data_IF_955986231848
#
_entry.id   IF_955986231848
#
_cell.length_a   1.000
_cell.length_b   1.000
_cell.length_c   1.000
_cell.angle_alpha   90.00
_cell.angle_beta   90.00
_cell.angle_gamma   90.00
#
_symmetry.space_group_name_H-M   'P 1'
#
loop_
_entity.id
_entity.type
_entity.pdbx_description
1 polymer ?
#
# COMPACT_ATOMS: atom_id res chain seq x y z
N UNK A 1 -15.09 -8.87 -15.70
CA UNK A 1 -15.10 -9.58 -14.42
C UNK A 1 -16.05 -8.81 -13.43
N UNK A 2 -16.33 -8.15 -13.43
CA UNK A 2 -17.09 -7.18 -12.35
C UNK A 2 -17.57 -6.60 -13.25
N UNK A 3 -19.26 -5.77 -12.27
CA UNK A 3 -20.16 -5.59 -12.49
C UNK A 3 -20.48 -3.72 -12.47
N UNK A 4 -21.31 -2.90 -12.74
CA UNK A 4 -22.43 -1.77 -12.67
C UNK A 4 -23.11 -1.92 -10.84
N UNK A 5 -22.15 -1.15 -10.25
CA UNK A 5 -23.18 -0.39 -9.27
C UNK A 5 -23.77 0.18 -8.91
N UNK A 6 -24.89 -0.04 -8.67
CA UNK A 6 -26.28 0.80 -8.19
C UNK A 6 -26.32 1.93 -6.87
N UNK A 7 -25.46 3.06 -7.21
CA UNK A 7 -25.26 3.93 -6.19
C UNK A 7 -26.44 4.51 -5.83
N UNK A 8 -27.54 4.60 -6.45
CA UNK A 8 -28.52 4.81 -5.75
C UNK A 8 -28.82 3.99 -4.28
N UNK A 9 -28.67 3.17 -4.35
CA UNK A 9 -28.76 2.06 -2.77
C UNK A 9 -27.78 2.31 -2.01
N UNK A 10 -26.84 3.32 -2.20
CA UNK A 10 -25.35 3.10 -1.53
C UNK A 10 -25.68 4.90 -0.92
N UNK A 11 -27.24 4.75 0.41
CA UNK A 11 -27.15 6.16 0.54
C UNK A 11 -25.75 7.02 1.66
N UNK A 12 -24.49 5.88 1.82
CA UNK A 12 -23.83 6.39 2.38
C UNK A 12 -22.31 6.90 2.00
N UNK A 13 -22.66 7.02 0.39
CA UNK A 13 -21.68 7.08 -0.86
C UNK A 13 -21.35 8.73 -0.56
N UNK A 14 -22.17 9.32 -0.04
CA UNK A 14 -21.59 10.46 -0.19
C UNK A 14 -20.74 11.42 1.36
N UNK A 15 -20.34 9.93 2.19
CA UNK A 15 -19.51 10.33 2.80
C UNK A 15 -17.90 10.21 2.38
N UNK A 16 -17.44 10.16 1.23
CA UNK A 16 -16.65 9.75 1.08
C UNK A 16 -15.81 10.80 0.34
N UNK A 17 -14.65 11.15 0.45
CA UNK A 17 -13.74 12.22 0.17
C UNK A 17 -13.93 12.27 -1.62
N UNK A 18 -14.06 13.44 -2.27
CA UNK A 18 -14.26 13.65 -3.43
C UNK A 18 -13.17 13.42 -4.16
N UNK A 19 -12.03 13.80 -3.47
CA UNK A 19 -10.59 13.74 -4.00
C UNK A 19 -9.94 12.08 -4.64
N UNK A 20 -10.83 11.40 -3.85
CA UNK A 20 -10.64 9.75 -3.95
C UNK A 20 -11.96 9.41 -5.08
N UNK A 21 -12.72 9.97 -5.60
CA UNK A 21 -13.12 9.92 -6.40
C UNK A 21 -13.46 10.11 -7.73
N UNK A 22 -14.03 9.42 -8.84
CA UNK A 22 -14.10 10.11 -10.29
C UNK A 22 -12.08 10.11 -10.95
N UNK A 23 -11.52 8.42 -10.40
CA UNK A 23 -10.06 8.37 -10.70
C UNK A 23 -10.14 8.21 -12.60
N UNK A 24 -9.38 8.01 -13.34
CA UNK A 24 -9.42 7.60 -14.77
C UNK A 24 -9.64 6.17 -14.91
N UNK A 25 -9.73 5.30 -13.41
CA UNK A 25 -9.52 4.17 -13.81
C UNK A 25 -11.18 3.71 -14.18
N UNK A 26 -12.29 4.48 -13.01
CA UNK A 26 -13.53 4.35 -12.96
C UNK A 26 -13.89 6.13 -12.88
N UNK A 27 -14.12 6.22 -13.68
CA UNK A 27 -14.64 8.10 -14.13
C UNK A 27 -15.66 8.51 -13.36
N UNK A 28 -16.74 7.43 -12.99
CA UNK A 28 -17.91 7.72 -12.77
C UNK A 28 -18.38 6.80 -10.97
N UNK A 29 -17.39 5.89 -10.71
CA UNK A 29 -17.29 5.10 -9.22
C UNK A 29 -18.30 4.13 -9.66
N UNK A 30 -18.79 3.78 -10.76
CA UNK A 30 -20.16 2.89 -11.24
C UNK A 30 -19.55 1.30 -11.15
N UNK A 31 -18.20 0.72 -10.85
CA UNK A 31 -17.97 -0.16 -11.25
C UNK A 31 -16.59 -0.37 -9.82
N UNK A 32 -16.34 0.36 -9.36
CA UNK A 32 -15.96 0.20 -7.59
C UNK A 32 -15.87 1.94 -6.96
N UNK A 33 -16.19 1.38 -5.41
CA UNK A 33 -16.22 2.52 -4.39
C UNK A 33 -14.66 2.11 -3.21
N UNK A 34 -14.68 3.56 -3.10
CA UNK A 34 -13.06 3.29 -2.36
C UNK A 34 -13.34 2.30 -0.74
N UNK A 35 -12.57 1.67 -0.23
CA UNK A 35 -12.74 1.24 0.54
C UNK A 35 -11.76 2.21 1.64
N UNK A 36 -10.53 0.90 1.38
CA UNK A 36 -9.30 1.51 2.43
C UNK A 36 -8.16 2.41 1.39
N UNK A 37 -7.61 3.08 1.84
CA UNK A 37 -5.97 3.15 1.27
C UNK A 37 -5.32 3.25 1.78
N UNK A 38 -3.35 3.29 2.17
CA UNK A 38 -2.98 3.21 2.45
C UNK A 38 -1.10 3.56 1.64
N UNK A 39 -0.01 3.19 2.42
CA UNK A 39 0.98 3.36 1.76
C UNK A 39 1.63 2.28 2.05
N UNK A 40 2.81 1.66 1.34
CA UNK A 40 4.24 1.27 1.31
C UNK A 40 5.31 2.19 1.70
N UNK A 41 6.26 2.18 2.64
CA UNK A 41 6.88 3.26 3.22
C UNK A 41 8.28 1.69 3.98
N UNK A 42 9.41 2.49 4.31
CA UNK A 42 10.18 1.93 4.83
C UNK A 42 9.85 2.14 6.44
N UNK A 43 9.58 0.18 6.56
CA UNK A 43 9.74 0.11 7.96
C UNK A 43 11.14 -0.22 8.37
N UNK A 44 11.22 0.26 10.29
CA UNK A 44 12.42 0.35 10.67
C UNK A 44 12.26 -0.43 12.02
N UNK A 45 13.21 -1.67 12.82
CA UNK A 45 13.13 -1.74 14.02
C UNK A 45 14.19 -0.74 14.52
N UNK A 46 13.69 -0.20 15.30
CA UNK A 46 14.04 0.64 15.97
C UNK A 46 15.29 0.34 17.34
N UNK A 47 15.08 -0.40 17.76
CA UNK A 47 15.49 -1.34 18.69
C UNK A 47 17.21 -2.12 18.10
N UNK A 48 17.15 -2.05 16.72
CA UNK A 48 18.07 -2.68 16.14
C UNK A 48 18.93 -2.03 14.65
N UNK A 49 18.23 -0.56 14.53
CA UNK A 49 18.63 0.36 13.74
C UNK A 49 18.19 1.60 13.40
N UNK A 50 19.21 2.17 14.40
CA UNK A 50 18.78 3.73 13.89
C UNK A 50 17.67 4.59 12.60
N UNK A 51 16.43 4.30 12.81
CA UNK A 51 15.45 5.06 11.89
C UNK A 51 16.12 6.24 11.15
N UNK A 52 17.17 6.85 11.65
CA UNK A 52 17.84 8.04 10.95
C UNK A 52 19.06 7.64 9.66
N UNK A 53 19.71 6.02 9.57
CA UNK A 53 20.46 5.65 8.94
C UNK A 53 20.01 5.44 7.92
N UNK A 54 18.95 5.54 7.76
CA UNK A 54 17.71 5.19 6.17
C UNK A 54 16.69 6.38 5.85
N UNK A 55 17.57 6.35 4.37
CA UNK A 55 16.30 7.74 4.18
C UNK A 55 15.60 8.02 2.99
N UNK A 56 16.21 6.79 2.59
CA UNK A 56 15.43 6.81 0.96
C UNK A 56 15.54 4.52 0.50
N UNK A 57 14.75 4.75 -0.36
CA UNK A 57 14.56 3.37 -1.25
C UNK A 57 15.90 2.62 -1.70
N UNK A 58 16.76 3.47 -2.24
CA UNK A 58 18.50 3.46 -2.60
C UNK A 58 19.48 2.80 -1.09
N UNK A 59 18.59 2.93 -0.08
CA UNK A 59 19.66 2.72 0.83
C UNK A 59 19.39 1.25 1.24
N UNK A 60 18.43 0.64 0.72
CA UNK A 60 18.03 -0.96 1.04
C UNK A 60 19.10 -1.77 0.23
N UNK A 61 19.63 -1.51 -0.94
CA UNK A 61 20.67 -2.14 -1.46
C UNK A 61 21.86 -1.91 -1.12
N UNK A 62 22.25 -1.30 0.34
CA UNK A 62 23.42 -1.18 0.79
C UNK A 62 24.08 -2.84 1.35
N UNK A 63 24.99 -3.20 1.76
CA UNK A 63 25.91 -4.33 1.36
C UNK A 63 25.65 -4.72 2.92
N UNK A 64 25.28 -3.80 3.79
CA UNK A 64 25.32 -3.97 5.26
C UNK A 64 23.53 -4.47 5.37
N UNK A 65 23.03 -4.58 4.83
CA UNK A 65 21.86 -5.40 5.43
C UNK A 65 21.18 -6.77 4.51
N UNK A 66 22.94 -7.28 3.93
CA UNK A 66 22.24 -8.92 3.28
C UNK A 66 22.07 -9.39 4.17
N UNK A 67 20.28 -10.15 3.81
CA UNK A 67 19.74 -10.99 4.42
C UNK A 67 18.67 -10.80 5.80
N UNK A 68 18.56 -9.55 5.32
CA UNK A 68 18.11 -9.10 6.81
C UNK A 68 16.55 -7.88 6.12
N UNK A 69 16.45 -7.48 5.40
CA UNK A 69 15.17 -7.38 4.80
C UNK A 69 13.93 -7.75 4.61
N UNK A 70 13.35 -7.26 4.45
CA UNK A 70 11.63 -7.24 4.01
C UNK A 70 11.04 -7.27 2.71
N UNK A 71 10.29 -7.47 1.85
CA UNK A 71 10.19 -7.16 1.50
C UNK A 71 8.59 -7.55 1.33
N UNK A 72 7.97 -6.62 0.73
CA UNK A 72 5.93 -6.95 0.46
C UNK A 72 6.25 -7.64 -0.69
N UNK A 73 4.99 -8.99 -0.70
CA UNK A 73 4.84 -9.76 -1.87
C UNK A 73 3.87 -9.08 -2.68
N UNK A 74 4.81 -8.44 -3.63
CA UNK A 74 3.40 -7.37 -4.18
C UNK A 74 4.71 -7.28 -5.66
N UNK A 75 4.05 -7.72 -6.89
CA UNK A 75 5.04 -7.16 -7.75
C UNK A 75 4.83 -5.70 -8.28
N UNK A 76 3.85 -4.91 -8.17
CA UNK A 76 4.14 -3.81 -8.72
C UNK A 76 4.27 -2.74 -7.11
N UNK A 77 4.56 -3.02 -6.26
CA UNK A 77 5.20 -2.33 -5.28
C UNK A 77 6.92 -2.82 -5.48
N UNK A 78 7.01 -3.49 -5.09
CA UNK A 78 8.28 -4.10 -5.14
C UNK A 78 9.02 -2.96 -7.00
N UNK A 79 8.38 -3.49 -7.87
CA UNK A 79 9.02 -2.79 -9.27
C UNK A 79 9.15 -1.01 -8.90
N UNK A 80 7.61 -0.96 -8.20
CA UNK A 80 7.61 0.99 -7.64
C UNK A 80 8.94 1.09 -7.24
N UNK A 81 9.50 0.25 -6.21
CA UNK A 81 10.87 1.08 -5.66
C UNK A 81 11.94 0.82 -5.91
N UNK A 82 12.22 0.16 -7.15
CA UNK A 82 13.31 -0.19 -7.93
C UNK A 82 13.45 1.23 -9.29
N UNK A 83 11.77 1.24 -9.30
CA UNK A 83 11.67 2.43 -10.83
C UNK A 83 12.01 3.98 -10.05
N UNK A 84 11.30 3.69 -8.76
CA UNK A 84 11.76 5.13 -8.29
C UNK A 84 13.15 5.66 -7.71
N UNK A 85 13.70 4.74 -7.64
CA UNK A 85 15.45 4.86 -6.67
C UNK A 85 16.19 4.63 -8.39
N UNK A 86 15.27 4.40 -9.59
CA UNK A 86 16.13 4.49 -10.93
C UNK A 86 15.57 6.06 -11.67
N UNK A 87 14.76 6.65 -10.77
CA UNK A 87 13.73 7.79 -11.16
C UNK A 87 12.96 8.20 -12.42
N UNK A 88 12.49 6.89 -12.29
CA UNK A 88 11.23 6.33 -13.66
C UNK A 88 9.78 6.08 -12.46
N UNK A 89 8.72 6.37 -13.61
CA UNK A 89 7.84 6.25 -13.02
C UNK A 89 7.14 4.74 -12.62
N UNK A 90 6.69 4.67 -11.48
CA UNK A 90 6.00 3.21 -11.07
C UNK A 90 4.80 2.84 -11.77
N UNK A 91 4.68 3.77 -13.11
CA UNK A 91 3.11 3.58 -13.42
C UNK A 91 4.08 3.12 -14.97
N UNK A 92 5.53 3.07 -15.32
CA UNK A 92 5.90 3.18 -16.24
C UNK A 92 5.09 1.58 -16.95
N UNK A 93 5.04 1.89 -18.34
CA UNK A 93 4.61 1.06 -19.57
C UNK A 93 5.99 0.64 -20.28
N UNK A 94 6.87 1.29 -20.58
CA UNK A 94 7.91 1.06 -21.26
C UNK A 94 8.35 -0.55 -20.64
N UNK A 95 8.56 -0.98 -21.83
CA UNK A 95 9.53 -2.70 -21.07
C UNK A 95 10.85 -1.94 -20.96
N UNK A 96 11.54 -1.21 -21.29
CA UNK A 96 13.24 -1.36 -21.14
C UNK A 96 13.42 -0.95 -19.52
N UNK A 97 12.25 0.29 -19.50
CA UNK A 97 12.07 0.73 -18.00
C UNK A 97 11.99 -0.71 -17.03
N UNK A 98 11.03 -1.39 -16.82
CA UNK A 98 10.54 -2.14 -16.61
C UNK A 98 11.67 -3.36 -15.83
N UNK A 99 12.41 -3.52 -17.59
CA UNK A 99 13.81 -4.67 -17.82
C UNK A 99 14.88 -3.81 -16.57
N UNK A 100 15.09 -2.48 -16.50
CA UNK A 100 16.34 -1.95 -16.13
C UNK A 100 15.59 -2.15 -14.44
N UNK A 101 14.41 -2.01 -13.76
CA UNK A 101 14.02 -2.29 -12.83
C UNK A 101 14.41 -3.23 -12.59
N UNK A 102 14.01 -4.44 -12.83
CA UNK A 102 14.25 -5.89 -12.52
C UNK A 102 15.70 -5.99 -12.66
N UNK A 103 16.57 -5.92 -13.40
CA UNK A 103 18.38 -5.73 -13.60
C UNK A 103 18.42 -5.22 -11.94
N UNK A 104 18.15 -4.17 -11.40
CA UNK A 104 18.68 -3.84 -10.20
C UNK A 104 18.00 -4.19 -9.11
N UNK A 105 16.47 -5.04 -9.11
CA UNK A 105 15.79 -5.91 -7.86
C UNK A 105 16.54 -7.11 -7.65
N UNK A 106 17.28 -7.99 -8.99
CA UNK A 106 18.22 -8.69 -8.89
C UNK A 106 19.65 -8.22 -7.94
N UNK A 107 20.04 -7.34 -7.83
CA UNK A 107 21.05 -6.79 -7.10
C UNK A 107 20.60 -6.50 -5.54
N UNK A 108 19.04 -6.54 -5.47
CA UNK A 108 18.99 -6.64 -3.63
C UNK A 108 18.61 -7.61 -3.35
N UNK A 109 18.25 -8.84 -3.71
CA UNK A 109 17.74 -10.09 -3.62
C UNK A 109 18.70 -10.67 -2.32
N UNK A 110 20.52 -10.78 -2.65
CA UNK A 110 20.89 -11.32 -1.35
C UNK A 110 20.63 -10.22 -0.46
N UNK A 111 20.46 -9.04 -0.10
CA UNK A 111 19.28 -8.70 1.11
C UNK A 111 18.17 -8.84 1.55
N UNK A 112 16.99 -9.66 0.67
CA UNK A 112 16.26 -10.23 0.75
C UNK A 112 16.15 -11.13 1.49
N UNK A 113 15.79 -10.55 2.93
CA UNK A 113 15.31 -12.25 4.13
C UNK A 113 13.88 -12.98 3.79
N UNK A 114 12.68 -12.18 3.59
CA UNK A 114 11.16 -12.67 3.52
C UNK A 114 11.01 -12.01 2.35
N UNK A 115 9.56 -12.40 1.33
CA UNK A 115 8.47 -12.03 1.21
C UNK A 115 7.17 -11.95 1.73
N UNK A 116 6.41 -10.62 2.17
CA UNK A 116 5.20 -11.13 3.37
C UNK A 116 4.04 -10.26 2.19
N UNK A 117 3.02 -10.55 2.17
CA UNK A 117 1.86 -9.63 1.74
C UNK A 117 0.70 -10.06 2.57
N UNK A 118 0.63 -11.00 3.44
CA UNK A 118 -0.45 -11.45 4.43
C UNK A 118 -0.68 -10.67 5.89
N UNK A 119 0.68 -10.34 6.54
CA UNK A 119 1.18 -9.42 7.43
C UNK A 119 2.26 -8.84 7.26
N UNK A 120 3.13 -7.98 6.86
CA UNK A 120 4.08 -7.75 6.70
C UNK A 120 4.88 -6.91 7.69
N UNK A 121 4.15 -6.91 8.86
CA UNK A 121 4.32 -6.53 9.91
C UNK A 121 4.73 -7.57 11.05
N UNK A 122 4.76 -8.86 11.12
CA UNK A 122 4.62 -9.81 11.39
C UNK A 122 6.24 -10.70 11.68
N UNK A 123 7.06 -10.45 10.55
CA UNK A 123 7.90 -10.96 10.74
C UNK A 123 9.51 -9.57 11.18
N UNK A 124 8.98 -8.72 11.37
CA UNK A 124 9.92 -7.88 11.92
C UNK A 124 9.04 -7.66 13.79
N UNK A 125 7.96 -8.06 14.00
CA UNK A 125 7.45 -8.54 15.23
C UNK A 125 8.60 -9.79 16.01
N UNK A 126 8.48 -11.26 14.87
CA UNK A 126 9.25 -11.92 15.33
C UNK A 126 10.30 -11.62 15.56
N UNK A 127 11.35 -10.63 15.47
CA UNK A 127 12.63 -10.51 15.08
C UNK A 127 13.24 -11.32 13.69
N UNK A 128 12.87 -11.40 12.64
CA UNK A 128 13.30 -11.96 11.55
C UNK A 128 14.12 -11.38 10.49
N UNK A 129 13.63 -9.89 11.24
CA UNK A 129 13.50 -8.54 10.12
C UNK A 129 13.88 -7.43 10.69
N UNK A 130 14.95 -6.92 10.35
CA UNK A 130 15.27 -5.05 10.92
C UNK A 130 14.76 -4.09 10.39
N UNK A 131 14.71 -4.05 8.48
CA UNK A 131 14.28 -3.33 8.08
C UNK A 131 13.26 -3.88 6.46
N UNK A 132 12.85 -2.91 5.73
CA UNK A 132 12.31 -3.20 4.65
C UNK A 132 11.48 -2.38 4.35
N UNK A 133 10.74 -2.90 3.33
CA UNK A 133 9.19 -2.16 2.73
C UNK A 133 7.94 -3.35 3.89
N UNK A 134 7.04 -2.13 4.71
CA UNK A 134 5.94 -2.37 5.28
C UNK A 134 4.68 -1.46 4.78
N UNK A 135 3.80 -1.98 4.95
CA UNK A 135 2.66 -1.15 4.81
C UNK A 135 2.39 -0.62 6.38
N UNK A 136 2.09 0.98 5.99
CA UNK A 136 1.12 2.04 7.05
C UNK A 136 0.71 0.94 8.44
N UNK A 137 -0.42 0.73 8.05
CA UNK A 137 -1.50 -0.08 8.83
C UNK A 137 -1.52 -0.64 9.80
N UNK A 138 -0.23 -2.13 9.35
CA UNK A 138 0.57 -3.03 9.30
C UNK A 138 1.40 -2.59 10.72
N UNK A 139 2.34 -1.48 10.42
CA UNK A 139 3.60 -1.17 11.09
C UNK A 139 2.52 -0.49 12.25
N UNK A 140 1.45 0.02 12.16
CA UNK A 140 0.74 0.82 13.49
C UNK A 140 0.13 -0.07 14.34
N UNK A 141 -0.46 -1.06 13.86
CA UNK A 141 -0.91 -2.76 14.75
C UNK A 141 -0.03 -3.26 15.58
N UNK A 142 1.79 -3.23 15.15
CA UNK A 142 2.47 -3.78 15.47
C UNK A 142 2.80 -3.19 16.76
N UNK A 143 3.35 -1.65 16.39
CA UNK A 143 3.68 -0.70 17.49
C UNK A 143 2.49 -0.56 18.94
N UNK A 144 1.08 -0.92 18.47
CA UNK A 144 0.38 -0.96 19.33
C UNK A 144 0.37 -2.69 20.12
N UNK A 145 0.96 -3.88 19.51
CA UNK A 145 1.19 -4.71 20.06
C UNK A 145 2.38 -4.20 20.79
N UNK A 146 3.20 -3.17 20.55
CA UNK A 146 4.60 -3.28 21.67
C UNK A 146 5.72 -3.37 20.72
N UNK A 147 5.59 -3.63 19.55
CA UNK A 147 7.08 -3.65 18.90
C UNK A 147 7.24 -2.05 18.27
N UNK A 148 8.72 -1.96 18.46
CA UNK A 148 9.12 -0.30 18.27
C UNK A 148 9.42 -0.35 16.26
N UNK A 149 8.22 -0.22 15.72
CA UNK A 149 8.48 -0.20 14.23
C UNK A 149 8.05 0.94 14.15
N UNK A 150 9.32 1.67 13.19
CA UNK A 150 9.25 3.33 12.82
C UNK A 150 8.98 2.92 11.37
N UNK A 151 8.14 4.34 11.08
CA UNK A 151 7.82 3.82 9.23
C UNK A 151 8.56 5.45 8.95
N UNK A 152 9.26 5.27 8.29
CA UNK A 152 10.06 5.89 7.45
C UNK A 152 9.64 6.06 5.73
N UNK A 153 9.46 8.01 5.35
CA UNK A 153 9.05 8.29 4.15
C UNK A 153 10.41 8.39 3.54
N UNK A 154 10.32 7.97 2.47
CA UNK A 154 11.53 7.33 1.46
C UNK A 154 11.92 8.81 0.80
N UNK A 155 13.40 9.32 0.41
CA UNK A 155 13.32 10.38 -0.29
C UNK A 155 12.66 10.56 -1.14
N UNK A 156 12.52 9.41 -2.16
CA UNK A 156 11.91 9.20 -3.40
C UNK A 156 10.33 8.91 -4.08
N UNK A 157 9.88 8.99 -2.45
CA UNK A 157 8.35 8.84 -2.11
C UNK A 157 7.86 7.59 -2.09
N UNK A 158 6.89 7.96 -0.95
CA UNK A 158 6.23 6.69 -0.72
C UNK A 158 5.34 5.95 -2.02
N UNK A 159 4.89 4.57 -1.73
CA UNK A 159 3.89 4.07 -2.84
C UNK A 159 2.60 3.73 -2.24
N UNK A 160 1.89 4.66 -3.13
CA UNK A 160 0.58 5.07 -2.29
C UNK A 160 -0.76 3.82 -3.20
N UNK A 161 -1.51 3.12 -2.29
CA UNK A 161 -2.30 2.83 -2.93
C UNK A 161 -3.73 2.74 -2.56
N UNK A 162 -5.07 2.42 -3.07
CA UNK A 162 -6.36 2.16 -2.51
C UNK A 162 -6.65 1.09 -3.14
N UNK A 163 -7.36 0.51 -2.23
CA UNK A 163 -8.58 -0.99 -2.29
C UNK A 163 -9.97 -0.21 -2.61
N UNK A 164 -10.76 -1.11 -3.68
CA UNK A 164 -12.03 -0.41 -3.71
C UNK A 164 -12.79 -1.86 -3.96
N UNK A 165 -14.29 -1.37 -3.28
CA UNK A 165 -15.04 -2.42 -3.20
C UNK A 165 -15.34 -2.66 -4.64
N UNK A 166 -15.87 -3.71 -5.07
CA UNK A 166 -16.29 -3.88 -6.33
C UNK A 166 -17.72 -5.67 -6.49
N UNK A 167 -18.49 -5.33 -7.34
CA UNK A 167 -19.15 -6.82 -7.00
C UNK A 167 -18.83 -7.52 -8.27
N UNK A 168 -18.28 -9.02 -8.37
CA UNK A 168 -18.10 -9.78 -9.53
C UNK A 168 -19.35 -9.74 -10.62
N UNK A 169 -19.04 -10.06 -11.55
CA UNK A 169 -19.99 -10.06 -12.74
C UNK A 169 -20.96 -11.38 -12.72
N UNK A 170 -20.70 -12.11 -11.76
CA UNK A 170 -21.38 -13.80 -11.98
C UNK A 170 -21.77 -13.75 -10.10
N UNK A 171 -21.94 -12.55 -9.63
CA UNK A 171 -22.27 -12.79 -8.13
C UNK A 171 -23.62 -12.92 -8.21
N UNK A 172 -24.28 -14.13 -7.31
CA UNK A 172 -25.06 -14.81 -6.95
C UNK A 172 -26.30 -14.08 -5.90
N UNK A 173 -25.53 -13.26 -5.31
CA UNK A 173 -26.26 -12.38 -4.26
C UNK A 173 -26.02 -10.82 -4.49
N UNK A 174 -26.55 -10.32 -5.64
CA UNK A 174 -26.07 -8.72 -6.08
C UNK A 174 -26.67 -7.68 -4.69
N UNK A 175 -27.53 -7.90 -4.38
CA UNK A 175 -28.74 -7.45 -2.89
C UNK A 175 -27.90 -7.15 -1.69
N UNK A 176 -27.36 -8.39 -1.56
CA UNK A 176 -26.45 -8.35 -0.06
C UNK A 176 -25.29 -7.91 -0.31
N UNK A 177 -24.27 -7.80 -1.58
CA UNK A 177 -23.10 -7.17 -1.84
C UNK A 177 -23.87 -5.60 -1.72
N UNK A 178 -24.57 -5.14 -2.35
CA UNK A 178 -24.92 -3.68 -2.30
C UNK A 178 -25.43 -3.23 -0.20
N UNK A 179 -25.73 -3.95 0.20
CA UNK A 179 -26.36 -3.64 1.62
C UNK A 179 -25.04 -3.63 2.43
N UNK A 180 -23.94 -5.15 2.01
CA UNK A 180 -22.71 -4.48 3.00
C UNK A 180 -22.22 -3.59 2.55
N UNK A 181 -21.68 -3.01 0.89
CA UNK A 181 -20.87 -2.13 0.91
C UNK A 181 -21.69 -1.06 1.70
N UNK A 182 -22.85 -0.62 1.15
CA UNK A 182 -23.53 0.42 2.27
C UNK A 182 -22.87 0.67 3.69
N UNK A 183 -23.04 -1.01 4.21
CA UNK A 183 -22.88 -1.11 5.87
C UNK A 183 -21.02 -0.43 5.91
N UNK A 184 -20.28 -0.81 5.01
CA UNK A 184 -19.12 -0.49 5.18
C UNK A 184 -18.41 1.20 5.10
N UNK A 185 -19.71 1.71 4.22
CA UNK A 185 -19.55 2.60 4.24
C UNK A 185 -20.19 3.79 5.23
N UNK A 186 -20.24 3.80 6.27
CA UNK A 186 -21.36 4.04 7.59
C UNK A 186 -20.16 4.68 8.14
N UNK A 187 -19.99 6.39 8.40
CA UNK A 187 -19.15 6.72 9.10
C UNK A 187 -18.23 5.91 10.29
N UNK A 188 -19.66 5.81 11.41
CA UNK A 188 -19.14 4.89 12.42
C UNK A 188 -18.43 3.59 12.28
N UNK A 189 -18.83 2.40 11.32
CA UNK A 189 -18.09 0.89 10.85
C UNK A 189 -16.62 1.73 10.07
N UNK A 190 -16.53 2.92 9.85
CA UNK A 190 -15.34 3.14 8.73
C UNK A 190 -14.50 3.45 9.74
N UNK A 191 -14.74 4.28 10.68
CA UNK A 191 -13.99 4.72 12.36
C UNK A 191 -13.81 3.57 12.75
N UNK A 192 -14.57 2.90 13.17
CA UNK A 192 -14.36 1.73 14.32
C UNK A 192 -12.97 0.63 13.31
N UNK A 193 -13.44 0.14 11.79
CA UNK A 193 -11.99 -0.28 11.47
C UNK A 193 -10.72 0.51 11.02
N UNK A 194 -10.66 1.43 10.96
CA UNK A 194 -9.60 2.20 10.63
C UNK A 194 -8.63 2.94 11.96
N UNK A 195 -9.53 2.54 13.39
CA UNK A 195 -8.77 2.55 14.75
C UNK A 195 -8.02 1.07 14.74
N UNK A 196 -9.03 0.27 14.13
CA UNK A 196 -8.29 -1.26 14.96
C UNK A 196 -6.95 -1.57 13.72
N UNK A 197 -7.47 -1.28 12.61
CA UNK A 197 -6.01 -1.84 11.78
C UNK A 197 -5.48 -0.73 11.01
N UNK A 198 -5.23 0.81 11.55
CA UNK A 198 -4.22 1.08 11.35
C UNK A 198 -4.37 2.24 9.60
N UNK A 199 -5.03 1.51 8.77
CA UNK A 199 -5.20 1.79 7.45
C UNK A 199 -6.27 3.57 7.74
N UNK A 200 -5.48 4.00 6.74
CA UNK A 200 -6.41 5.28 6.17
C UNK A 200 -7.74 5.22 6.01
N UNK A 201 -8.74 5.56 6.33
CA UNK A 201 -9.87 5.74 5.42
C UNK A 201 -10.39 6.64 4.33
N UNK A 202 -10.79 6.57 3.32
CA UNK A 202 -11.36 7.67 2.82
C UNK A 202 -12.86 8.37 2.88
N UNK A 203 -13.26 7.86 3.82
CA UNK A 203 -14.56 8.28 4.13
C UNK A 203 -13.94 9.68 5.23
N UNK A 204 -14.19 10.53 4.42
CA UNK A 204 -14.31 12.42 5.53
C UNK A 204 -15.24 12.13 6.65
N UNK A 205 -16.72 11.47 6.55
CA UNK A 205 -17.39 11.81 7.67
C UNK A 205 -16.66 10.69 8.64
N UNK A 206 -16.23 9.72 8.71
CA UNK A 206 -15.28 8.94 9.89
C UNK A 206 -14.35 9.25 10.53
N UNK A 207 -13.29 9.93 8.98
CA UNK A 207 -12.08 10.59 9.56
C UNK A 207 -12.34 11.62 10.44
N UNK A 208 -12.97 12.56 10.50
CA UNK A 208 -13.38 13.64 11.64
C UNK A 208 -13.72 12.78 13.14
N UNK A 209 -14.21 11.78 13.20
CA UNK A 209 -14.72 10.81 14.53
C UNK A 209 -13.71 10.39 14.81
N UNK A 210 -12.20 9.93 14.18
CA UNK A 210 -11.33 9.41 14.86
C UNK A 210 -10.85 10.20 15.92
N UNK A 211 -10.13 9.29 16.19
CA UNK A 211 -9.34 9.71 17.77
C UNK A 211 -8.24 10.80 17.36
N UNK A 212 -8.06 11.76 17.97
CA UNK A 212 -6.47 12.40 17.69
C UNK A 212 -5.19 11.65 17.45
N UNK A 213 -5.07 10.35 18.36
CA UNK A 213 -3.57 9.75 18.34
C UNK A 213 -3.82 8.78 16.67
N UNK A 214 -5.07 8.54 16.06
CA UNK A 214 -5.17 7.68 14.55
C UNK A 214 -4.85 8.85 13.95
N UNK A 215 -5.65 9.85 14.20
CA UNK A 215 -6.21 11.43 12.79
C UNK A 215 -4.72 11.68 12.59
N UNK A 216 -4.00 12.30 13.32
CA UNK A 216 -2.37 13.23 13.00
C UNK A 216 -1.66 12.20 13.44
N UNK A 217 -1.41 10.94 13.30
CA UNK A 217 -0.34 9.99 13.03
C UNK A 217 -0.06 10.05 11.57
N UNK A 218 1.24 11.02 11.19
CA UNK A 218 1.76 11.03 9.76
C UNK A 218 1.97 10.02 9.23
N UNK A 219 2.28 8.31 9.77
CA UNK A 219 2.54 7.32 9.17
C UNK A 219 1.31 6.87 8.62
N UNK A 220 -0.05 6.66 8.91
CA UNK A 220 -1.06 7.08 8.25
C UNK A 220 -1.80 7.98 7.34
N UNK A 221 -2.05 9.24 8.00
CA UNK A 221 -2.37 10.26 7.53
C UNK A 221 -1.14 11.05 6.92
N UNK A 222 -0.07 10.62 6.27
CA UNK A 222 0.98 11.97 5.59
C UNK A 222 0.20 13.13 5.31
N UNK A 223 1.31 14.11 5.40
CA UNK A 223 0.58 15.49 4.85
C UNK A 223 0.52 15.12 3.15
N UNK A 224 0.11 16.46 2.88
CA UNK A 224 -0.34 16.51 1.37
C UNK A 224 1.67 16.71 0.58
N UNK A 225 2.52 17.53 1.17
CA UNK A 225 3.53 17.33 0.67
C UNK A 225 4.64 15.60 0.47
N UNK A 226 4.42 14.55 1.96
CA UNK A 226 4.39 13.45 1.50
C UNK A 226 3.90 12.97 0.52
N UNK A 227 2.62 12.91 0.54
CA UNK A 227 1.89 12.53 -0.64
C UNK A 227 1.89 12.82 -2.10
N UNK A 228 2.38 14.20 -2.11
CA UNK A 228 2.63 14.59 -3.28
C UNK A 228 4.23 14.27 -4.27
N UNK A 229 5.25 14.22 -3.20
CA UNK A 229 6.18 13.14 -3.09
C UNK A 229 6.53 11.40 -3.64
N UNK A 230 5.03 11.15 -3.29
CA UNK A 230 4.72 10.08 -3.54
C UNK A 230 4.19 9.91 -4.72
N UNK A 231 3.98 8.21 -5.57
CA UNK A 231 3.21 8.00 -6.31
C UNK A 231 2.13 6.63 -6.47
N UNK A 232 0.97 7.41 -6.74
CA UNK A 232 0.22 6.40 -6.66
C UNK A 232 0.15 4.83 -7.89
N UNK A 233 -0.39 4.12 -7.21
CA UNK A 233 -0.78 2.57 -8.15
C UNK A 233 -1.25 2.95 -9.28
N UNK A 234 -1.04 3.22 -10.84
CA UNK A 234 -2.24 3.38 -11.43
C UNK A 234 -2.31 1.61 -12.52
N UNK A 235 -3.10 1.50 -13.14
CA UNK A 235 -3.19 0.97 -14.07
C UNK A 235 -1.75 1.24 -15.22
N UNK A 236 -1.57 -0.15 -15.77
CA UNK A 236 -0.47 0.23 -16.50
C UNK A 236 -0.86 -1.25 -17.68
N UNK A 237 -2.09 -1.18 -17.78
CA UNK A 237 -2.61 -2.16 -19.37
C UNK A 237 -1.98 -3.02 -19.36
N UNK A 238 -1.60 -3.63 -20.39
CA UNK A 238 -0.82 -4.87 -20.49
C UNK A 238 0.22 -5.26 -20.57
N UNK A 239 1.14 -4.05 -20.07
CA UNK A 239 2.43 -4.13 -18.92
C UNK A 239 2.66 -4.90 -17.86
N UNK A 240 1.01 -5.13 -17.22
CA UNK A 240 1.59 -6.06 -16.04
C UNK A 240 1.70 -7.26 -16.43
N UNK A 241 1.84 -8.01 -17.61
CA UNK A 241 2.45 -8.98 -17.64
C UNK A 241 4.05 -9.08 -17.33
N UNK A 242 4.24 -7.93 -18.03
CA UNK A 242 5.90 -7.77 -17.81
C UNK A 242 6.76 -7.91 -16.32
N UNK A 243 5.66 -6.67 -15.54
CA UNK A 243 5.48 -6.93 -14.20
C UNK A 243 5.61 -8.04 -13.57
N UNK A 244 4.86 -8.59 -13.90
CA UNK A 244 4.07 -10.08 -13.29
C UNK A 244 5.25 -11.46 -13.46
N UNK A 245 5.43 -11.37 -14.56
CA UNK A 245 6.58 -12.25 -14.95
C UNK A 245 7.93 -11.97 -14.56
N UNK A 246 8.28 -10.76 -14.29
CA UNK A 246 9.97 -10.89 -13.91
C UNK A 246 10.01 -10.51 -12.39
N UNK A 247 9.03 -10.19 -12.06
CA UNK A 247 8.46 -10.19 -10.50
C UNK A 247 8.61 -11.82 -10.12
N UNK A 248 7.84 -13.04 -10.94
CA UNK A 248 7.99 -14.28 -10.55
C UNK A 248 9.07 -14.82 -10.81
N UNK A 249 10.14 -14.13 -12.23
CA UNK A 249 11.34 -14.97 -12.27
C UNK A 249 12.43 -14.11 -10.77
N UNK A 250 12.04 -13.40 -10.67
CA UNK A 250 12.89 -12.43 -9.35
C UNK A 250 12.69 -13.74 -8.07
N UNK A 251 11.72 -14.06 -7.94
CA UNK A 251 11.38 -14.89 -6.46
C UNK A 251 11.95 -16.40 -6.69
N UNK A 252 12.06 -16.89 -8.18
CA UNK A 252 12.49 -18.33 -8.34
C UNK A 252 13.80 -18.32 -8.36
N UNK A 253 14.48 -17.17 -8.46
CA UNK A 253 16.26 -17.29 -8.61
C UNK A 253 16.48 -17.06 -7.41
N UNK A 254 15.93 -17.61 -6.12
CA UNK A 254 16.24 -17.31 -4.51
C UNK A 254 16.91 -19.08 -3.87
#
# INVERSE_FOLDING_TARGET
>A
MIQKIDKSKLSNFSNLDPDMLNKPFDPNNDYSIPYIWGATAIGVNGDAVDPKSVTSWADLWKPEYKGSLLLTDDAREVFQMALRKLGYSGNTTDPKEIEAAYNELKKLMPNVAAFNSDNPANPYMEGEVNLGMIWNGSAFVARQAGTPIDVVWPKEGGIFWMDSLAIPANAKNKEGALKLINFLLRPDVAKQVAETIGYPTPNLAARKLLSPEVANDKTLYPDAETIKNGEWQNDVGAASSIYEEYYQKLKAGR
#
